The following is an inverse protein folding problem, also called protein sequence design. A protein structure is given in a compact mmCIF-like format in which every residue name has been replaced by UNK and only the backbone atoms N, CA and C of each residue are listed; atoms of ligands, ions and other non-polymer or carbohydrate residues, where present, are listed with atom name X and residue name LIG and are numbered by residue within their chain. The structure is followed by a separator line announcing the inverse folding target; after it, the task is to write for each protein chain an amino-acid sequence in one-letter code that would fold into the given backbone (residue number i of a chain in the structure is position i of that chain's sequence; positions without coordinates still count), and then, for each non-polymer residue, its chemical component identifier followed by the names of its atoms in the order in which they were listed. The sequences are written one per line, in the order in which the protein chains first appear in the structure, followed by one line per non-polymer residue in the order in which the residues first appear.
data_IF_592754961754
#
_entry.id   IF_592754961754
#
_cell.length_a   1.000
_cell.length_b   1.000
_cell.length_c   1.000
_cell.angle_alpha   90.00
_cell.angle_beta   90.00
_cell.angle_gamma   90.00
#
_symmetry.space_group_name_H-M   'P 1'
#
loop_
_entity.id
_entity.type
_entity.pdbx_description
1 polymer ?
#
# COMPACT_ATOMS: atom_id res chain seq x y z
N UNK A 1 -19.14 36.30 11.83
CA UNK A 1 -17.68 35.13 11.36
C UNK A 1 -18.39 33.92 11.60
N UNK A 2 -17.74 33.37 10.79
CA UNK A 2 -18.23 31.75 10.90
C UNK A 2 -16.90 31.67 10.30
N UNK A 3 -15.78 30.65 10.81
CA UNK A 3 -14.37 30.01 10.26
C UNK A 3 -15.14 28.86 9.46
N UNK A 4 -15.60 28.99 8.34
CA UNK A 4 -15.34 27.50 7.10
C UNK A 4 -14.37 27.04 7.92
N UNK A 5 -13.78 26.30 8.62
CA UNK A 5 -12.77 24.96 8.49
C UNK A 5 -12.64 24.36 7.21
N UNK A 6 -11.70 25.19 6.40
CA UNK A 6 -11.43 24.66 5.20
C UNK A 6 -11.07 23.33 5.65
N UNK A 7 -11.25 22.08 5.24
CA UNK A 7 -10.60 20.82 5.29
C UNK A 7 -9.97 20.23 4.12
N UNK A 8 -8.43 20.73 5.04
CA UNK A 8 -7.06 21.33 4.42
C UNK A 8 -6.77 19.74 3.77
N UNK A 9 -6.09 19.61 2.58
CA UNK A 9 -6.53 18.66 1.89
C UNK A 9 -4.88 17.93 2.59
N UNK A 10 -4.84 16.84 3.12
CA UNK A 10 -3.79 15.93 3.30
C UNK A 10 -2.54 16.26 2.19
N UNK A 11 -1.34 16.11 2.62
CA UNK A 11 -0.52 16.57 1.89
C UNK A 11 0.41 14.79 1.42
N UNK A 12 0.63 14.99 -0.02
CA UNK A 12 1.00 13.87 -0.32
C UNK A 12 1.55 12.72 0.03
N UNK A 13 2.78 13.48 0.58
CA UNK A 13 3.96 12.77 1.77
C UNK A 13 2.93 12.21 2.97
N UNK A 14 2.12 13.01 3.37
CA UNK A 14 1.45 11.78 4.89
C UNK A 14 0.79 10.98 4.38
N UNK A 15 -0.03 10.86 3.10
CA UNK A 15 -1.11 9.95 2.95
C UNK A 15 -0.23 8.62 2.56
N UNK A 16 0.83 8.96 1.71
CA UNK A 16 1.97 7.86 1.39
C UNK A 16 2.78 7.57 2.62
N UNK A 17 2.85 8.01 3.66
CA UNK A 17 3.53 7.63 5.15
C UNK A 17 2.32 6.90 5.66
N UNK A 18 1.26 7.16 5.58
CA UNK A 18 0.13 6.63 6.44
C UNK A 18 -0.21 5.27 5.48
N UNK A 19 -0.11 4.84 4.03
CA UNK A 19 -0.24 3.85 3.72
C UNK A 19 0.50 3.08 3.99
N UNK A 20 1.99 3.50 4.02
CA UNK A 20 3.38 2.65 4.28
C UNK A 20 3.23 1.95 5.90
N UNK A 21 2.94 2.97 6.93
CA UNK A 21 2.53 2.44 8.10
C UNK A 21 1.34 1.27 8.52
N UNK A 22 0.56 0.99 8.08
CA UNK A 22 -0.67 0.51 7.28
C UNK A 22 -0.13 -0.83 7.29
N UNK A 23 0.27 -0.82 5.90
CA UNK A 23 0.85 -1.84 4.91
C UNK A 23 2.23 -2.47 5.10
N UNK A 24 2.78 -1.30 5.57
CA UNK A 24 4.19 -2.15 5.40
C UNK A 24 5.30 -2.13 4.34
N UNK A 25 4.58 -2.12 3.05
CA UNK A 25 5.40 -2.09 1.31
C UNK A 25 5.59 -1.36 1.23
N UNK A 26 6.71 -1.60 0.44
CA UNK A 26 7.65 -0.64 -0.37
C UNK A 26 7.74 -1.00 -2.29
N UNK A 27 7.44 -0.15 -2.50
CA UNK A 27 6.70 -0.44 -3.78
C UNK A 27 8.29 0.08 -4.94
N UNK A 28 8.14 -1.36 -5.84
CA UNK A 28 9.39 -0.89 -6.75
C UNK A 28 8.97 0.14 -8.03
N UNK A 29 8.85 1.38 -7.96
CA UNK A 29 8.60 2.70 -8.94
C UNK A 29 9.22 2.52 -10.04
N UNK A 30 9.96 2.00 -10.23
CA UNK A 30 10.84 1.59 -11.91
C UNK A 30 10.55 -0.09 -12.76
N UNK A 31 9.20 -0.85 -11.83
CA UNK A 31 8.39 -1.96 -11.98
C UNK A 31 7.70 -1.54 -13.45
N UNK A 32 6.99 -2.36 -14.64
CA UNK A 32 6.50 -1.88 -15.67
C UNK A 32 5.13 -1.62 -15.09
N UNK A 33 4.51 -0.85 -15.13
CA UNK A 33 2.90 -0.41 -14.91
C UNK A 33 1.78 -1.65 -14.02
N UNK A 34 2.07 -2.72 -15.37
CA UNK A 34 0.62 -3.78 -14.73
C UNK A 34 1.34 -4.49 -13.79
N UNK A 35 2.78 -4.31 -13.55
CA UNK A 35 3.63 -5.71 -12.49
C UNK A 35 3.27 -5.03 -11.20
N UNK A 36 2.95 -5.53 -9.90
CA UNK A 36 2.80 -5.04 -8.72
C UNK A 36 3.53 -5.70 -7.61
N UNK A 37 4.90 -5.05 -7.71
CA UNK A 37 6.16 -5.40 -7.15
C UNK A 37 6.64 -4.30 -6.47
N UNK A 38 7.36 -5.09 -5.52
CA UNK A 38 7.67 -4.72 -3.85
C UNK A 38 7.98 -5.39 -3.07
N UNK A 39 7.96 -4.79 -1.75
CA UNK A 39 9.23 -5.63 -0.65
C UNK A 39 7.82 -5.53 0.95
N UNK A 40 7.41 -6.64 1.51
CA UNK A 40 6.42 -6.30 3.15
C UNK A 40 7.23 -6.21 3.65
N UNK A 41 7.49 -5.91 4.72
CA UNK A 41 8.25 -5.45 6.08
C UNK A 41 7.05 -5.67 7.16
N UNK A 42 7.06 -7.22 7.36
CA UNK A 42 6.51 -7.53 8.60
C UNK A 42 7.09 -7.70 9.98
N UNK A 43 6.77 -8.33 11.24
CA UNK A 43 7.70 -8.69 12.29
C UNK A 43 9.21 -9.87 12.00
N UNK A 44 8.73 -10.26 10.66
CA UNK A 44 9.35 -11.68 10.13
C UNK A 44 10.54 -10.76 8.64
N UNK A 45 11.43 -12.09 8.31
CA UNK A 45 11.78 -11.80 7.30
C UNK A 45 11.41 -10.67 6.25
N UNK A 46 11.79 -9.88 5.36
CA UNK A 46 10.88 -9.38 4.41
C UNK A 46 10.80 -9.99 3.27
N UNK A 47 9.22 -10.17 2.36
CA UNK A 47 9.20 -10.80 1.45
C UNK A 47 8.86 -9.85 0.60
N UNK A 48 9.24 -10.58 -0.63
CA UNK A 48 8.94 -10.24 -2.01
C UNK A 48 7.52 -9.98 -2.36
N UNK A 49 7.10 -9.03 -3.01
CA UNK A 49 5.93 -9.31 -3.99
C UNK A 49 6.12 -9.19 -5.43
N UNK A 50 5.67 -10.07 -6.20
CA UNK A 50 5.83 -9.58 -7.52
C UNK A 50 4.58 -10.83 -8.38
N UNK A 51 3.54 -9.49 -9.01
CA UNK A 51 1.86 -10.10 -9.14
C UNK A 51 2.24 -9.25 -10.36
N UNK A 52 1.60 -10.27 -12.09
CA UNK A 52 1.27 -9.59 -12.76
C UNK A 52 -0.14 -9.38 -13.20
N UNK A 53 -0.67 -8.30 -12.60
CA UNK A 53 -1.69 -7.19 -12.72
C UNK A 53 -2.73 -7.55 -13.74
N UNK A 54 -2.03 -7.89 -14.90
CA UNK A 54 -2.96 -8.56 -16.16
C UNK A 54 -3.65 -9.82 -15.73
N UNK A 55 -3.00 -11.01 -15.13
CA UNK A 55 -3.49 -12.04 -14.77
C UNK A 55 -4.35 -12.51 -13.49
N UNK A 56 -4.34 -11.19 -13.00
CA UNK A 56 -5.36 -11.35 -11.75
C UNK A 56 -6.00 -10.47 -11.75
N UNK A 57 -7.61 -10.48 -11.04
CA UNK A 57 -8.42 -9.59 -11.02
C UNK A 57 -8.10 -8.80 -9.73
N UNK A 58 -8.46 -7.56 -9.56
CA UNK A 58 -8.48 -6.62 -8.79
C UNK A 58 -8.90 -7.22 -7.02
N UNK A 59 -9.96 -7.74 -7.26
CA UNK A 59 -10.00 -7.90 -6.11
C UNK A 59 -9.12 -9.02 -5.22
N UNK A 60 -8.98 -10.31 -5.78
CA UNK A 60 -7.82 -10.94 -5.76
C UNK A 60 -6.35 -10.19 -5.19
N UNK A 61 -6.40 -8.95 -5.96
CA UNK A 61 -4.70 -8.60 -5.84
C UNK A 61 -5.20 -7.95 -4.16
N UNK A 62 -6.12 -7.13 -4.14
CA UNK A 62 -6.50 -6.39 -2.64
C UNK A 62 -6.74 -7.58 -2.09
N UNK A 63 -7.05 -8.19 -1.64
CA UNK A 63 -7.38 -9.69 -0.99
C UNK A 63 -6.01 -10.34 -0.14
N UNK A 64 -4.72 -10.41 -1.79
CA UNK A 64 -3.65 -11.11 -1.32
C UNK A 64 -2.95 -9.82 -0.59
N UNK A 65 -2.66 -9.02 -0.73
CA UNK A 65 -1.94 -7.77 -0.50
C UNK A 65 -2.54 -7.60 1.29
N UNK A 66 -3.89 -7.68 1.28
CA UNK A 66 -4.31 -7.45 2.53
C UNK A 66 -3.84 -8.69 3.36
N UNK A 67 -3.91 -9.85 3.09
CA UNK A 67 -3.66 -11.10 4.07
C UNK A 67 -1.88 -10.98 4.52
N UNK A 68 -1.02 -10.24 4.17
CA UNK A 68 0.13 -9.62 4.23
C UNK A 68 0.44 -9.25 5.56
N UNK A 69 -0.87 -8.78 5.77
CA UNK A 69 -0.76 -7.30 7.03
C UNK A 69 -1.21 -7.87 7.66
N UNK A 70 -0.65 -8.60 9.28
CA UNK A 70 -0.92 -8.96 10.29
C UNK A 70 -2.10 -8.28 11.14
N UNK A 71 -2.98 -9.04 11.61
CA UNK A 71 -4.36 -8.94 11.97
C UNK A 71 -4.35 -9.14 13.46
N UNK A 72 -3.36 -9.14 14.32
CA UNK A 72 -3.41 -9.89 15.71
C UNK A 72 -2.98 -8.03 16.51
N UNK A 73 -3.35 -8.01 17.63
CA UNK A 73 -3.46 -6.89 18.52
C UNK A 73 -2.75 -6.70 19.45
#
# INVERSE_FOLDING_TARGET
GGEQEDEAVPSAAYVTQLYYKISRIDWDYEAEPAQIKGIHYGPDIAQPIDIDGRQHSRCFVSDYLWSLVPTAW
#
